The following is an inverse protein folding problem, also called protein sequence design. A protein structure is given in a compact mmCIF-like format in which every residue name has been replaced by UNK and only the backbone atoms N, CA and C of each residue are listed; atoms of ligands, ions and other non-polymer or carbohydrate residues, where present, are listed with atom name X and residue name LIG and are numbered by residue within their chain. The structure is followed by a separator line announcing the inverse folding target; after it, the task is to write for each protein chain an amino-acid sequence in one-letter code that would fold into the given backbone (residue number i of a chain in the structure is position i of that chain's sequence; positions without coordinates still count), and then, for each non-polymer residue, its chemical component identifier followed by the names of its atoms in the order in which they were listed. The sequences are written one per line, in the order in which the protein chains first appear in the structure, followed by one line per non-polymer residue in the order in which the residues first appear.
data_IF_594375173777
#
_entry.id   IF_594375173777
#
_cell.length_a   1.000
_cell.length_b   1.000
_cell.length_c   1.000
_cell.angle_alpha   90.00
_cell.angle_beta   90.00
_cell.angle_gamma   90.00
#
_symmetry.space_group_name_H-M   'P 1'
#
loop_
_entity.id
_entity.type
_entity.pdbx_description
1 polymer ?
#
# COMPACT_ATOMS: atom_id res chain seq x y z
N UNK A 1 -14.68 -64.00 -29.24
CA UNK A 1 -13.98 -63.33 -27.56
C UNK A 1 -14.08 -62.09 -27.90
N UNK A 2 -14.65 -61.80 -27.24
CA UNK A 2 -14.76 -59.85 -26.75
C UNK A 2 -14.01 -59.73 -25.64
N UNK A 3 -12.51 -59.78 -25.69
CA UNK A 3 -12.06 -59.35 -24.38
C UNK A 3 -12.70 -58.03 -24.09
N UNK A 4 -12.93 -57.78 -22.24
CA UNK A 4 -13.68 -56.64 -21.63
C UNK A 4 -12.66 -55.91 -21.33
N UNK A 5 -12.91 -54.70 -21.20
CA UNK A 5 -11.64 -53.65 -20.48
C UNK A 5 -11.20 -54.10 -19.18
N UNK A 6 -11.77 -55.11 -18.45
CA UNK A 6 -11.47 -55.40 -17.04
C UNK A 6 -10.76 -56.42 -17.15
N UNK A 7 -10.49 -56.99 -18.31
CA UNK A 7 -9.38 -58.29 -18.62
C UNK A 7 -8.10 -58.13 -18.47
N UNK A 8 -7.84 -56.58 -18.45
CA UNK A 8 -5.77 -55.89 -18.67
C UNK A 8 -6.11 -55.41 -17.18
N UNK A 9 -7.33 -54.70 -16.53
CA UNK A 9 -6.76 -54.15 -15.18
C UNK A 9 -5.88 -55.23 -14.19
N UNK A 10 -4.70 -54.88 -14.18
CA UNK A 10 -3.69 -55.67 -12.84
C UNK A 10 -4.24 -55.25 -11.50
N UNK A 11 -4.74 -56.47 -11.22
CA UNK A 11 -4.83 -56.44 -9.62
C UNK A 11 -4.39 -55.45 -8.61
N UNK A 12 -4.71 -54.45 -8.24
CA UNK A 12 -4.29 -53.45 -6.94
C UNK A 12 -3.20 -53.88 -6.35
N UNK A 13 -2.29 -53.59 -6.30
CA UNK A 13 -1.08 -54.08 -5.34
C UNK A 13 -1.23 -53.20 -3.92
N UNK A 14 -1.61 -53.79 -2.89
CA UNK A 14 -1.93 -52.69 -1.53
C UNK A 14 -0.96 -52.15 -0.62
N UNK A 15 0.37 -52.33 -1.72
CA UNK A 15 1.44 -51.56 -0.90
C UNK A 15 2.40 -50.46 -1.69
N UNK A 16 1.53 -49.95 -2.48
CA UNK A 16 2.12 -49.30 -3.60
C UNK A 16 0.83 -47.81 -3.59
N UNK A 17 1.50 -46.46 -3.24
CA UNK A 17 0.44 -45.57 -3.01
C UNK A 17 -0.56 -45.28 -4.25
N UNK A 18 -1.74 -44.34 -3.68
CA UNK A 18 -2.70 -44.78 -4.81
C UNK A 18 -2.33 -43.38 -5.87
N UNK A 19 -2.42 -44.27 -7.41
CA UNK A 19 -2.76 -43.34 -8.48
C UNK A 19 -4.02 -42.57 -8.25
N UNK A 20 -3.73 -40.93 -7.94
CA UNK A 20 -5.71 -40.17 -8.20
C UNK A 20 -5.47 -39.61 -6.98
N UNK A 21 -4.92 -39.35 -6.38
CA UNK A 21 -5.28 -38.62 -5.57
C UNK A 21 -4.63 -37.42 -5.62
N UNK A 22 -5.52 -35.91 -6.49
CA UNK A 22 -5.10 -34.89 -6.18
C UNK A 22 -4.58 -34.38 -4.69
N UNK A 23 -3.40 -34.35 -4.64
CA UNK A 23 -2.94 -33.47 -3.61
C UNK A 23 -3.96 -32.71 -2.99
N UNK A 24 -4.36 -32.37 -1.86
CA UNK A 24 -5.25 -31.36 -1.24
C UNK A 24 -4.89 -30.50 -0.77
N UNK A 25 -5.20 -29.22 -1.61
CA UNK A 25 -4.86 -27.99 -0.98
C UNK A 25 -4.99 -27.61 0.39
N UNK A 26 -4.23 -27.49 1.00
CA UNK A 26 -4.23 -27.40 2.85
C UNK A 26 -3.79 -25.65 3.03
N UNK A 27 -4.85 -25.02 3.24
CA UNK A 27 -5.04 -23.46 3.63
C UNK A 27 -4.21 -23.17 4.64
N UNK A 28 -3.40 -22.38 4.39
CA UNK A 28 -2.51 -21.59 5.84
C UNK A 28 -3.56 -20.56 6.77
N UNK A 29 -3.79 -21.05 8.06
CA UNK A 29 -4.84 -20.34 8.81
C UNK A 29 -4.10 -18.39 9.18
N UNK A 30 -4.64 -18.28 7.90
CA UNK A 30 -4.68 -16.56 7.74
C UNK A 30 -4.89 -15.89 9.22
N UNK A 31 -6.16 -15.84 9.53
CA UNK A 31 -6.47 -14.79 11.17
C UNK A 31 -4.90 -15.06 12.09
N UNK A 32 -4.61 -16.73 12.53
CA UNK A 32 -3.58 -16.90 12.93
C UNK A 32 -2.19 -16.14 12.60
N UNK A 33 -1.92 -15.79 11.87
CA UNK A 33 -0.72 -15.66 10.90
C UNK A 33 -0.92 -13.86 10.88
N UNK A 34 -1.95 -13.77 11.20
CA UNK A 34 -2.31 -12.07 11.12
C UNK A 34 -1.88 -11.45 12.70
N UNK A 35 -2.95 -12.31 13.17
CA UNK A 35 -2.77 -11.78 14.96
C UNK A 35 -1.36 -12.03 15.10
N UNK A 36 -0.40 -13.06 14.96
CA UNK A 36 0.37 -12.80 15.89
C UNK A 36 1.67 -11.78 14.80
N UNK A 37 1.44 -11.74 13.50
CA UNK A 37 2.39 -10.56 12.88
C UNK A 37 1.85 -9.60 13.60
N UNK A 38 0.49 -8.92 14.11
CA UNK A 38 0.05 -7.52 14.77
C UNK A 38 0.94 -7.90 16.18
N UNK A 39 0.88 -8.65 16.81
CA UNK A 39 1.51 -8.82 17.84
C UNK A 39 3.64 -8.66 17.90
N UNK A 40 3.85 -9.63 16.86
CA UNK A 40 4.96 -8.50 16.71
C UNK A 40 5.22 -7.08 16.00
N UNK A 41 4.80 -6.42 15.49
CA UNK A 41 4.17 -5.22 14.75
C UNK A 41 4.08 -4.33 16.58
N UNK A 42 3.47 -4.44 17.04
CA UNK A 42 3.03 -3.66 18.04
C UNK A 42 4.14 -3.98 19.27
N UNK A 43 5.23 -4.79 18.93
CA UNK A 43 6.53 -4.78 20.00
C UNK A 43 7.30 -4.18 19.50
N UNK A 44 7.51 -4.13 17.98
CA UNK A 44 8.36 -3.73 16.81
C UNK A 44 9.36 -4.37 16.80
N UNK A 45 9.03 -6.05 16.78
CA UNK A 45 9.78 -6.82 16.90
C UNK A 45 10.47 -7.09 15.37
N UNK A 46 11.22 -6.56 14.55
CA UNK A 46 10.61 -6.46 13.07
C UNK A 46 11.56 -8.14 12.78
N UNK A 47 12.61 -8.18 13.16
CA UNK A 47 13.31 -9.62 13.03
C UNK A 47 12.21 -10.59 13.06
N UNK A 48 11.07 -11.17 13.90
CA UNK A 48 9.90 -11.72 14.30
C UNK A 48 9.66 -12.01 13.25
N UNK A 49 8.92 -10.47 12.51
CA UNK A 49 7.54 -10.04 11.41
C UNK A 49 8.55 -10.90 10.30
N UNK A 50 9.61 -10.80 10.07
CA UNK A 50 10.40 -11.17 8.82
C UNK A 50 10.24 -13.34 8.81
N UNK A 51 10.73 -13.39 10.25
CA UNK A 51 10.85 -14.84 10.41
C UNK A 51 9.28 -15.58 9.71
N UNK A 52 8.62 -14.89 10.95
CA UNK A 52 7.02 -15.58 10.74
C UNK A 52 6.19 -15.51 9.47
N UNK A 53 6.48 -14.39 8.44
CA UNK A 53 5.98 -14.31 7.19
C UNK A 53 6.40 -15.65 6.21
N UNK A 54 8.15 -15.23 6.16
CA UNK A 54 8.64 -16.11 5.57
C UNK A 54 8.26 -17.62 6.23
N UNK A 55 8.15 -17.94 7.72
CA UNK A 55 7.64 -19.76 7.54
C UNK A 55 6.41 -19.73 7.02
N UNK A 56 5.68 -18.68 7.19
CA UNK A 56 3.96 -19.14 6.68
C UNK A 56 4.43 -19.20 5.24
N UNK A 57 4.90 -18.31 4.13
CA UNK A 57 5.23 -18.43 3.16
C UNK A 57 5.92 -20.00 2.59
N UNK A 58 6.61 -20.24 3.10
CA UNK A 58 6.93 -22.01 3.04
C UNK A 58 5.99 -22.61 3.65
N UNK A 59 5.39 -22.71 4.36
CA UNK A 59 4.42 -23.67 4.44
C UNK A 59 3.07 -23.27 3.48
N UNK A 60 3.24 -22.33 2.75
CA UNK A 60 1.74 -22.18 1.99
C UNK A 60 2.21 -22.41 0.79
N UNK A 61 3.39 -22.33 0.24
CA UNK A 61 4.16 -23.37 -1.22
C UNK A 61 4.39 -24.70 -0.62
N UNK A 62 4.20 -25.20 0.68
CA UNK A 62 4.63 -26.62 0.71
C UNK A 62 3.31 -27.07 0.34
N UNK A 63 1.94 -26.28 1.36
CA UNK A 63 0.67 -26.82 1.18
C UNK A 63 -0.40 -26.59 -0.71
N UNK A 64 0.83 -25.61 -1.65
CA UNK A 64 0.39 -25.28 -2.40
C UNK A 64 -1.19 -24.47 -2.77
N UNK A 65 -1.12 -23.48 -1.69
CA UNK A 65 -1.81 -22.12 -1.03
C UNK A 65 -1.92 -20.94 -1.75
N UNK A 66 -2.25 -21.15 -2.95
CA UNK A 66 -1.65 -19.84 -3.55
C UNK A 66 -2.45 -18.50 -3.29
N UNK A 67 -3.49 -18.95 -2.78
CA UNK A 67 -4.31 -17.49 -1.65
C UNK A 67 -3.84 -17.49 -0.92
N UNK A 68 -2.93 -18.32 0.07
CA UNK A 68 -2.07 -18.14 1.08
C UNK A 68 -0.49 -17.05 0.48
N UNK A 69 -0.24 -18.19 -0.18
CA UNK A 69 1.14 -16.92 -0.74
C UNK A 69 0.51 -16.04 -1.37
N UNK A 70 -0.50 -15.22 -1.98
CA UNK A 70 -0.95 -14.05 -1.86
C UNK A 70 -0.81 -13.14 -0.94
N UNK A 71 -1.18 -13.62 0.23
CA UNK A 71 -1.55 -12.77 0.96
C UNK A 71 -0.49 -12.78 1.77
N UNK A 72 0.89 -13.45 1.62
CA UNK A 72 2.37 -13.27 2.40
C UNK A 72 2.90 -12.49 1.65
N UNK A 73 2.63 -12.58 0.02
CA UNK A 73 4.05 -11.74 -0.16
C UNK A 73 3.75 -10.06 -0.66
N UNK A 74 2.18 -9.93 -0.09
CA UNK A 74 1.23 -9.11 0.29
C UNK A 74 2.09 -8.22 0.96
N UNK A 75 2.21 -8.96 2.53
CA UNK A 75 2.49 -8.35 3.59
C UNK A 75 4.58 -8.34 3.83
N UNK A 76 5.03 -9.22 3.08
CA UNK A 76 6.51 -9.28 2.86
C UNK A 76 6.73 -8.14 1.63
N UNK A 77 6.14 -7.68 1.17
CA UNK A 77 6.65 -6.67 -0.26
C UNK A 77 6.62 -5.15 0.38
N UNK A 78 5.50 -5.18 1.70
CA UNK A 78 4.95 -4.21 2.28
C UNK A 78 6.23 -3.71 3.78
N UNK A 79 6.83 -4.89 4.27
CA UNK A 79 7.71 -5.39 4.84
C UNK A 79 8.80 -4.83 4.32
N UNK A 80 9.39 -5.97 3.74
CA UNK A 80 11.11 -4.96 2.51
C UNK A 80 10.84 -3.82 2.25
N UNK A 81 9.64 -3.21 1.99
CA UNK A 81 10.07 -1.57 1.81
C UNK A 81 9.95 -0.74 2.39
N UNK A 82 9.29 -1.02 3.86
CA UNK A 82 9.52 -0.32 4.96
C UNK A 82 11.22 -0.40 5.53
N UNK A 83 11.47 -1.63 5.54
CA UNK A 83 13.46 -1.33 5.53
C UNK A 83 14.40 -1.35 4.98
N UNK A 84 13.43 -0.80 3.90
CA UNK A 84 14.85 0.05 2.71
C UNK A 84 15.11 -1.22 1.88
N UNK A 85 14.90 -2.50 1.84
CA UNK A 85 15.11 -3.91 1.65
C UNK A 85 14.52 -3.94 -0.55
N UNK A 86 15.42 -3.17 -1.10
CA UNK A 86 14.76 -2.99 -2.40
C UNK A 86 14.24 -4.01 -3.22
N UNK A 87 15.53 -5.16 -3.47
CA UNK A 87 15.30 -6.44 -4.08
C UNK A 87 14.43 -6.94 -3.74
N UNK A 88 14.20 -7.97 -2.25
CA UNK A 88 12.91 -8.79 -1.90
C UNK A 88 11.72 -7.72 -2.04
N UNK A 89 11.39 -6.93 -1.98
CA UNK A 89 10.02 -5.97 -2.18
C UNK A 89 9.79 -6.28 -3.97
N UNK A 90 10.89 -5.84 -4.36
CA UNK A 90 10.17 -5.79 -5.83
C UNK A 90 9.99 -7.04 -6.16
N UNK A 91 10.75 -8.39 -5.73
CA UNK A 91 10.99 -9.81 -6.13
C UNK A 91 9.14 -9.94 -5.76
N UNK A 92 9.18 -9.72 -4.01
CA UNK A 92 7.37 -9.84 -3.54
C UNK A 92 6.64 -9.66 -4.35
N UNK A 93 6.66 -7.92 -5.02
CA UNK A 93 5.46 -6.93 -5.49
C UNK A 93 5.27 -7.94 -6.98
N UNK A 94 6.63 -8.49 -7.51
CA UNK A 94 6.41 -9.77 -8.86
C UNK A 94 5.42 -10.77 -8.54
N UNK A 95 5.56 -11.70 -8.11
CA UNK A 95 5.26 -12.84 -7.34
C UNK A 95 3.48 -12.81 -6.98
N UNK A 96 3.31 -11.43 -6.08
CA UNK A 96 2.15 -11.49 -5.68
C UNK A 96 1.18 -10.77 -7.01
N UNK A 97 1.62 -9.54 -7.73
CA UNK A 97 0.96 -9.27 -8.77
C UNK A 97 0.86 -10.63 -10.02
N UNK A 98 1.72 -11.71 -9.93
CA UNK A 98 1.31 -13.26 -10.58
C UNK A 98 0.65 -13.78 -10.16
N UNK A 99 0.53 -13.67 -9.25
CA UNK A 99 -0.74 -14.79 -8.53
C UNK A 99 -1.81 -13.80 -8.74
N UNK A 100 -2.33 -13.20 -8.60
CA UNK A 100 -3.28 -12.43 -8.84
C UNK A 100 -3.68 -12.87 -10.40
N UNK A 101 -2.80 -12.44 -10.96
CA UNK A 101 -3.43 -13.33 -12.70
C UNK A 101 -3.49 -14.78 -12.61
N UNK A 102 -2.79 -15.42 -12.09
CA UNK A 102 -2.37 -16.78 -12.13
C UNK A 102 -4.25 -17.67 -11.11
N UNK A 103 -4.52 -16.92 -10.14
CA UNK A 103 -5.67 -16.99 -9.93
C UNK A 103 -7.56 -16.42 -10.22
N UNK A 104 -7.23 -15.60 -11.36
CA UNK A 104 -8.02 -15.32 -12.28
C UNK A 104 -9.04 -14.05 -10.97
N UNK A 105 -7.94 -13.40 -10.64
CA UNK A 105 -8.57 -12.45 -9.38
C UNK A 105 -8.40 -10.87 -9.63
N UNK A 106 -8.29 -10.50 -10.96
CA UNK A 106 -8.33 -9.27 -11.43
C UNK A 106 -9.71 -8.29 -10.92
N UNK A 107 -10.60 -9.06 -11.07
CA UNK A 107 -11.87 -8.42 -11.31
C UNK A 107 -11.75 -8.21 -9.52
N UNK A 108 -11.29 -8.66 -8.30
CA UNK A 108 -10.92 -8.38 -7.42
C UNK A 108 -10.64 -7.15 -6.13
N UNK A 109 -11.42 -6.51 -5.53
CA UNK A 109 -10.17 -5.39 -4.70
C UNK A 109 -9.39 -5.73 -3.97
N UNK A 110 -9.32 -6.87 -3.90
CA UNK A 110 -7.60 -7.64 -3.40
C UNK A 110 -6.84 -7.48 -4.41
N UNK A 111 -7.23 -7.40 -5.31
CA UNK A 111 -6.13 -7.42 -6.43
C UNK A 111 -5.67 -5.86 -7.12
N UNK A 112 -6.42 -5.32 -6.72
CA UNK A 112 -6.45 -3.46 -6.58
C UNK A 112 -5.80 -3.17 -5.66
N UNK A 113 -5.04 -3.40 -4.09
CA UNK A 113 -4.63 -3.43 -3.25
C UNK A 113 -3.30 -4.05 -3.20
N UNK A 114 -3.50 -4.98 -3.84
CA UNK A 114 -1.93 -5.43 -4.74
C UNK A 114 -1.19 -4.98 -5.20
N UNK A 115 -1.72 -4.33 -6.85
CA UNK A 115 -1.54 -3.49 -7.88
C UNK A 115 -0.75 -2.11 -6.52
N UNK A 116 -1.37 -1.50 -5.91
CA UNK A 116 -1.60 -0.31 -5.14
C UNK A 116 -0.20 -0.68 -4.25
N UNK A 117 0.02 -1.89 -3.93
CA UNK A 117 0.87 -1.94 -2.77
C UNK A 117 2.74 -2.39 -4.13
N UNK A 118 2.57 -2.75 -5.02
CA UNK A 118 3.24 -3.15 -5.78
C UNK A 118 3.84 -1.93 -6.56
N UNK A 119 2.73 -0.85 -6.94
CA UNK A 119 3.56 0.65 -7.65
C UNK A 119 4.15 1.25 -6.60
N UNK A 120 3.73 1.77 -5.02
CA UNK A 120 3.84 2.12 -4.22
C UNK A 120 5.39 1.52 -3.66
N UNK A 121 5.91 0.06 -4.19
CA UNK A 121 7.24 -0.33 -3.95
C UNK A 121 7.99 0.30 -5.58
N UNK A 122 7.55 -0.07 -6.46
CA UNK A 122 8.02 0.63 -7.54
C UNK A 122 8.84 2.22 -7.11
N UNK A 123 7.54 3.18 -6.68
CA UNK A 123 8.09 4.44 -6.28
C UNK A 123 9.35 4.67 -5.47
N UNK A 124 9.01 3.80 -4.20
CA UNK A 124 9.78 3.83 -3.49
C UNK A 124 11.45 3.48 -3.83
N UNK A 125 11.74 2.78 -4.69
CA UNK A 125 13.03 2.40 -5.29
C UNK A 125 12.72 3.17 -6.93
N UNK A 126 12.77 4.09 -7.01
CA UNK A 126 13.53 5.33 -8.25
C UNK A 126 12.45 4.43 -9.10
N UNK A 127 11.49 4.18 -8.83
CA UNK A 127 10.73 3.93 -10.19
C UNK A 127 8.97 4.29 -10.48
N UNK A 128 8.92 5.68 -10.37
CA UNK A 128 7.93 5.46 -10.57
C UNK A 128 6.99 5.64 -11.83
N UNK A 129 7.54 5.38 -13.26
CA UNK A 129 6.93 5.24 -13.88
C UNK A 129 6.54 3.72 -14.08
N UNK A 130 7.36 2.42 -13.84
CA UNK A 130 6.48 1.43 -13.35
C UNK A 130 5.38 1.36 -12.42
N UNK A 131 5.70 2.60 -11.23
CA UNK A 131 4.79 2.35 -10.82
C UNK A 131 3.07 2.84 -10.92
N UNK A 132 3.61 3.49 -12.16
CA UNK A 132 2.03 4.42 -12.61
C UNK A 132 1.57 3.26 -13.22
N UNK A 133 2.13 2.40 -13.94
CA UNK A 133 1.78 1.05 -14.59
C UNK A 133 0.64 0.11 -13.54
N UNK A 134 1.33 0.05 -12.33
CA UNK A 134 0.59 -0.71 -11.27
C UNK A 134 -0.62 -0.23 -10.46
N UNK A 135 -0.41 1.36 -10.41
CA UNK A 135 -1.94 2.31 -10.17
C UNK A 135 -2.65 2.10 -11.14
N UNK A 136 -2.58 2.57 -12.12
CA UNK A 136 -3.58 2.50 -13.53
C UNK A 136 -4.15 1.53 -13.25
N UNK A 137 -4.26 -0.01 -12.92
CA UNK A 137 -4.46 -1.11 -12.92
C UNK A 137 -4.95 -1.28 -11.72
N UNK A 138 -4.78 -0.50 -10.83
CA UNK A 138 -5.01 -0.52 -9.48
C UNK A 138 -6.57 0.65 -9.33
N UNK A 139 -6.59 1.83 -10.05
CA UNK A 139 -7.88 2.91 -10.70
C UNK A 139 -8.87 2.16 -11.22
N UNK A 140 -8.09 1.60 -12.31
CA UNK A 140 -9.24 0.42 -13.09
C UNK A 140 -10.16 -0.19 -12.05
N UNK A 141 -9.69 -0.97 -11.19
CA UNK A 141 -10.36 -1.74 -10.70
C UNK A 141 -10.75 -1.22 -9.03
N UNK A 142 -10.58 -0.08 -8.59
CA UNK A 142 -10.91 0.42 -7.78
C UNK A 142 -12.54 1.06 -8.04
N UNK A 143 -12.50 1.85 -9.19
CA UNK A 143 -13.29 2.93 -10.16
C UNK A 143 -14.56 1.62 -10.18
N UNK A 144 -14.48 0.61 -11.06
CA UNK A 144 -14.99 -0.49 -11.13
C UNK A 144 -15.89 -0.92 -10.14
N UNK A 145 -15.31 -1.35 -8.97
CA UNK A 145 -15.11 -2.36 -7.73
C UNK A 145 -16.03 -2.07 -6.48
N UNK A 146 -15.48 -0.46 -6.84
CA UNK A 146 -15.90 -0.02 -5.32
C UNK A 146 -16.79 1.74 -5.96
N UNK A 147 -17.34 2.43 -4.56
CA UNK A 147 -18.04 3.73 -4.47
C UNK A 147 -16.76 4.66 -4.59
N UNK A 148 -17.07 5.72 -5.68
CA UNK A 148 -16.11 6.63 -6.19
C UNK A 148 -15.66 8.23 -4.93
N UNK A 149 -16.11 7.72 -3.42
CA UNK A 149 -15.85 8.12 -2.31
C UNK A 149 -15.28 7.06 -1.52
N UNK A 150 -15.16 5.55 -1.49
CA UNK A 150 -14.00 5.46 -1.13
C UNK A 150 -12.89 5.72 -0.76
N UNK A 151 -12.50 5.81 1.00
CA UNK A 151 -11.17 6.21 0.84
C UNK A 151 -9.87 5.34 0.43
N UNK A 152 -10.00 4.26 -0.08
CA UNK A 152 -8.97 3.89 -0.91
C UNK A 152 -8.74 4.68 -2.44
N UNK A 153 -9.80 5.23 -2.89
CA UNK A 153 -9.36 5.59 -3.86
C UNK A 153 -8.75 7.13 -3.86
N UNK A 154 -8.98 7.63 -2.59
CA UNK A 154 -8.10 8.55 -2.32
C UNK A 154 -6.81 8.34 -2.52
N UNK A 155 -6.57 7.56 -1.52
CA UNK A 155 -4.68 7.04 -1.11
C UNK A 155 -3.92 6.92 -2.34
N UNK A 156 -4.69 6.16 -3.17
CA UNK A 156 -4.24 5.51 -4.75
C UNK A 156 -4.15 7.16 -5.54
N UNK A 157 -5.07 8.04 -5.55
CA UNK A 157 -5.16 9.28 -6.67
C UNK A 157 -3.84 10.05 -6.20
N UNK A 158 -3.67 9.79 -4.47
CA UNK A 158 -2.80 11.02 -4.44
C UNK A 158 -1.50 10.08 -4.68
N UNK A 159 -1.05 9.09 -4.32
CA UNK A 159 -0.14 8.19 -4.78
C UNK A 159 0.24 8.39 -6.41
N UNK A 160 -0.75 8.21 -7.60
CA UNK A 160 -0.63 8.75 -8.80
C UNK A 160 0.20 10.17 -9.17
N UNK A 161 -0.29 11.00 -8.14
CA UNK A 161 0.05 12.29 -8.60
C UNK A 161 1.06 12.50 -8.22
N UNK A 162 1.77 11.81 -6.75
CA UNK A 162 2.90 11.69 -6.65
C UNK A 162 4.11 10.80 -7.57
N UNK A 163 3.43 10.11 -8.00
CA UNK A 163 4.46 9.29 -9.16
C UNK A 163 4.65 10.52 -10.73
N UNK A 164 3.39 10.96 -10.74
CA UNK A 164 3.45 11.98 -11.81
C UNK A 164 3.95 13.40 -12.08
N UNK A 165 4.37 13.69 -10.74
CA UNK A 165 4.85 15.17 -10.07
C UNK A 165 6.28 14.45 -10.26
N UNK A 166 6.37 13.31 -10.08
CA UNK A 166 8.24 12.79 -10.28
C UNK A 166 8.57 12.52 -11.69
N UNK A 167 7.85 12.12 -12.17
CA UNK A 167 7.72 11.83 -13.79
C UNK A 167 7.49 13.21 -14.95
N UNK A 168 7.34 14.38 -13.92
CA UNK A 168 7.55 16.06 -14.89
C UNK A 168 5.72 15.97 -15.36
N UNK A 169 4.78 15.34 -14.67
CA UNK A 169 3.80 14.85 -15.63
C UNK A 169 2.74 16.28 -14.84
N UNK A 170 2.89 17.26 -14.57
CA UNK A 170 2.57 18.55 -13.64
C UNK A 170 0.90 18.10 -13.65
N UNK A 171 0.42 18.46 -14.59
CA UNK A 171 -0.73 19.20 -14.84
C UNK A 171 -1.64 17.68 -14.41
N UNK A 172 -1.47 16.37 -14.93
CA UNK A 172 -2.14 15.27 -14.51
C UNK A 172 -2.24 15.03 -13.12
N UNK A 173 -0.67 15.36 -12.37
CA UNK A 173 -0.53 15.12 -11.14
C UNK A 173 -1.69 15.75 -10.47
N UNK A 174 -1.85 17.18 -10.84
CA UNK A 174 -2.11 18.21 -9.90
C UNK A 174 -4.07 17.58 -9.93
N UNK A 175 -4.42 16.88 -11.48
CA UNK A 175 -5.90 16.76 -11.13
C UNK A 175 -5.84 15.57 -10.20
N UNK A 176 -5.22 14.69 -10.55
CA UNK A 176 -4.73 13.28 -9.72
C UNK A 176 -5.45 13.72 -8.09
N UNK A 177 -4.59 14.96 -7.32
CA UNK A 177 -4.34 15.68 -5.80
C UNK A 177 -6.35 16.13 -5.82
N UNK A 178 -6.30 16.77 -7.15
CA UNK A 178 -7.81 17.14 -6.72
C UNK A 178 -8.70 15.81 -6.75
N UNK A 179 -8.37 15.16 -7.45
CA UNK A 179 -9.61 13.84 -7.26
C UNK A 179 -9.23 13.02 -6.12
N UNK A 180 -7.58 13.05 -5.42
CA UNK A 180 -7.51 12.50 -3.87
C UNK A 180 -8.37 13.41 -2.75
N UNK A 181 -8.48 14.77 -2.49
CA UNK A 181 -8.95 15.65 -1.85
C UNK A 181 -10.48 15.76 -1.77
N UNK A 182 -11.12 15.36 -3.10
CA UNK A 182 -12.32 15.11 -3.05
C UNK A 182 -12.78 14.05 -2.30
N UNK A 183 -12.35 12.69 -2.57
CA UNK A 183 -12.33 11.70 -1.90
C UNK A 183 -12.29 12.12 -0.24
N UNK A 184 -10.99 12.50 0.30
CA UNK A 184 -10.76 12.67 1.44
C UNK A 184 -11.85 13.63 2.36
N UNK A 185 -12.50 14.88 1.42
CA UNK A 185 -13.79 15.61 2.40
C UNK A 185 -14.71 14.46 2.25
N UNK A 186 -14.71 13.24 2.09
CA UNK A 186 -15.99 12.78 2.76
C UNK A 186 -15.84 11.52 3.50
N UNK A 187 -14.30 11.71 3.95
CA UNK A 187 -14.12 10.50 5.04
C UNK A 187 -13.87 11.05 6.20
N UNK A 188 -14.11 10.52 7.58
CA UNK A 188 -14.10 11.03 9.05
C UNK A 188 -12.41 11.32 9.25
N UNK A 189 -12.49 12.43 9.55
CA UNK A 189 -10.92 12.70 10.15
C UNK A 189 -9.70 13.14 8.51
N UNK A 190 -10.36 13.18 7.51
CA UNK A 190 -9.96 12.98 6.13
C UNK A 190 -9.37 14.45 5.86
N UNK A 191 -9.33 15.22 7.10
CA UNK A 191 -8.40 16.83 6.91
C UNK A 191 -7.10 16.32 7.11
N UNK A 192 -6.75 15.50 8.08
CA UNK A 192 -5.32 15.04 7.64
C UNK A 192 -4.56 14.49 6.71
N UNK A 193 -5.46 13.45 6.06
CA UNK A 193 -4.51 13.00 4.61
C UNK A 193 -4.90 14.64 3.46
N UNK A 194 -5.71 15.20 3.63
CA UNK A 194 -6.01 16.42 2.66
C UNK A 194 -4.60 17.58 2.77
N UNK A 195 -4.80 17.44 3.85
CA UNK A 195 -3.17 18.43 4.48
C UNK A 195 -1.81 17.79 4.13
N UNK A 196 -1.84 16.60 3.79
CA UNK A 196 -0.17 15.99 3.24
C UNK A 196 -0.42 16.17 2.34
N UNK A 197 -1.70 16.15 1.29
CA UNK A 197 -2.29 16.23 0.03
C UNK A 197 -1.78 17.81 -0.74
N UNK A 198 -2.42 18.88 0.11
CA UNK A 198 -1.84 20.09 0.01
C UNK A 198 -0.46 20.53 -0.37
N UNK A 199 -0.04 19.96 0.99
CA UNK A 199 1.97 20.15 0.99
C UNK A 199 2.48 19.16 -0.49
N UNK A 200 1.85 17.94 -0.95
CA UNK A 200 2.09 17.60 -1.98
C UNK A 200 2.29 18.59 -3.09
N UNK A 201 1.15 19.14 -3.22
CA UNK A 201 0.54 20.11 -4.02
C UNK A 201 1.50 21.04 -3.95
N UNK A 202 2.12 21.17 -2.93
CA UNK A 202 2.88 23.04 -3.14
C UNK A 202 4.22 22.30 -3.85
N UNK A 203 4.66 21.43 -3.46
CA UNK A 203 5.45 20.62 -3.86
C UNK A 203 5.70 20.58 -5.60
N UNK A 204 4.74 19.85 -5.84
CA UNK A 204 4.78 19.73 -7.24
C UNK A 204 4.33 20.98 -8.09
N UNK A 205 4.09 21.97 -7.49
CA UNK A 205 3.62 23.34 -7.63
C UNK A 205 5.02 24.15 -8.11
N UNK A 206 6.10 24.55 -7.21
CA UNK A 206 7.03 24.77 -7.12
C UNK A 206 7.90 23.95 -8.11
N UNK A 207 8.09 22.65 -8.57
CA UNK A 207 8.50 22.15 -9.44
C UNK A 207 8.31 22.08 -10.65
N UNK A 208 7.01 22.68 -11.05
CA UNK A 208 6.18 23.06 -11.88
C UNK A 208 6.59 24.41 -12.71
N UNK A 209 6.35 25.36 -11.97
CA UNK A 209 6.87 26.79 -11.99
C UNK A 209 8.04 27.50 -11.92
N UNK A 210 8.63 27.07 -11.00
CA UNK A 210 9.75 27.65 -10.52
C UNK A 210 9.38 28.17 -9.08
N UNK A 211 10.31 28.07 -7.96
CA UNK A 211 9.77 28.94 -6.42
C UNK A 211 9.42 30.54 -6.80
N UNK A 212 10.00 31.74 -7.56
CA UNK A 212 9.52 32.49 -7.90
C UNK A 212 8.20 32.55 -8.52
N UNK A 213 7.93 31.92 -9.63
CA UNK A 213 6.02 31.92 -9.72
C UNK A 213 5.42 31.00 -8.68
N UNK A 214 6.00 30.21 -8.17
CA UNK A 214 4.86 29.42 -7.55
C UNK A 214 4.85 30.09 -6.26
N UNK A 215 5.27 31.06 -6.02
CA UNK A 215 5.41 31.29 -4.31
C UNK A 215 3.68 31.77 -4.25
N UNK A 216 2.77 32.64 -4.66
CA UNK A 216 1.55 33.05 -3.83
C UNK A 216 0.51 31.27 -3.95
N UNK A 217 1.55 30.47 -4.99
CA UNK A 217 0.24 29.14 -4.82
C UNK A 217 0.93 28.76 -3.58
N UNK A 218 2.20 28.53 -3.67
CA UNK A 218 2.38 27.45 -2.35
C UNK A 218 2.24 28.07 -1.40
N UNK A 219 1.95 29.60 -1.38
CA UNK A 219 1.88 30.05 -0.11
C UNK A 219 -0.08 29.74 0.44
N UNK A 220 -0.99 29.48 -0.61
CA UNK A 220 -1.79 29.19 -0.19
C UNK A 220 -2.58 27.79 0.23
N UNK A 221 -1.14 26.64 0.06
CA UNK A 221 -1.48 25.40 -0.06
C UNK A 221 -0.65 25.14 1.08
N UNK A 222 0.19 25.69 1.89
CA UNK A 222 1.00 25.99 3.34
C UNK A 222 -0.86 26.43 3.97
N UNK A 223 -0.85 27.40 3.26
CA UNK A 223 -2.42 27.94 4.33
C UNK A 223 -3.42 26.87 4.42
N UNK A 224 -3.74 26.61 3.50
CA UNK A 224 -4.84 25.38 3.39
C UNK A 224 -4.54 24.47 4.41
N UNK A 225 -3.40 24.19 4.39
CA UNK A 225 -2.69 22.36 5.07
C UNK A 225 -2.65 22.88 6.49
N UNK A 226 -2.27 23.89 7.03
CA UNK A 226 -2.08 24.06 8.45
C UNK A 226 -3.46 24.21 8.93
N UNK A 227 -4.31 25.05 8.07
CA UNK A 227 -5.80 25.34 8.56
C UNK A 227 -6.86 23.91 8.90
N UNK A 228 -6.36 22.87 7.70
CA UNK A 228 -6.44 21.65 8.38
C UNK A 228 -6.23 20.35 9.53
N UNK A 229 -4.61 21.07 9.84
CA UNK A 229 -3.83 20.47 10.56
C UNK A 229 -4.72 20.86 11.77
N UNK A 230 -5.24 22.38 12.17
CA UNK A 230 -5.66 22.89 13.09
C UNK A 230 -6.90 22.62 13.10
N UNK A 231 -7.94 21.69 12.77
CA UNK A 231 -9.12 21.14 12.88
C UNK A 231 -9.41 20.63 14.15
N UNK A 232 -9.97 21.51 14.93
CA UNK A 232 -10.79 21.03 16.44
C UNK A 232 -11.29 19.82 16.60
N UNK A 233 -11.80 19.31 15.46
CA UNK A 233 -12.52 17.61 16.13
C UNK A 233 -11.39 16.75 15.64
N UNK A 234 -9.95 17.14 15.30
CA UNK A 234 -9.56 16.13 14.88
C UNK A 234 -9.04 15.19 15.74
N UNK A 235 -8.73 13.98 16.13
CA UNK A 235 -8.03 12.86 17.23
C UNK A 235 -6.55 13.36 17.41
N UNK A 236 -6.37 13.90 19.18
CA UNK A 236 -4.82 14.15 18.64
C UNK A 236 -4.13 12.57 19.21
N UNK A 237 -3.92 11.91 18.37
CA UNK A 237 -3.38 10.65 18.75
C UNK A 237 -2.27 10.09 18.02
N UNK A 238 -1.91 8.81 17.76
CA UNK A 238 -0.34 8.81 17.46
C UNK A 238 -0.80 8.97 16.02
N UNK A 239 -1.81 8.72 15.11
CA UNK A 239 -1.87 8.64 14.46
C UNK A 239 -1.37 10.41 13.23
N UNK A 240 -2.28 11.67 14.14
CA UNK A 240 -2.41 12.85 14.05
C UNK A 240 -0.58 12.95 14.60
N UNK A 241 0.25 12.83 15.51
CA UNK A 241 1.50 12.56 15.41
C UNK A 241 2.02 12.23 14.14
N UNK A 242 2.39 11.27 13.85
CA UNK A 242 2.88 10.71 12.59
C UNK A 242 2.41 11.98 11.70
N UNK A 243 0.97 12.58 10.99
CA UNK A 243 0.80 13.64 10.06
C UNK A 243 1.45 14.46 10.92
N UNK A 244 1.77 15.15 11.62
CA UNK A 244 2.76 15.97 11.79
C UNK A 244 4.14 16.33 11.92
N UNK A 245 4.68 15.09 12.29
CA UNK A 245 5.73 14.83 11.95
C UNK A 245 6.22 14.89 10.40
N UNK A 246 5.62 14.27 9.50
CA UNK A 246 5.51 14.42 7.80
C UNK A 246 5.02 15.56 7.22
N UNK A 247 4.52 16.85 7.98
CA UNK A 247 4.24 17.77 7.15
C UNK A 247 5.49 18.66 7.69
N UNK A 248 5.37 18.52 8.77
CA UNK A 248 6.79 19.55 9.84
C UNK A 248 7.64 19.92 8.67
N UNK A 249 8.62 19.04 8.06
CA UNK A 249 9.22 19.46 7.39
C UNK A 249 9.41 20.24 5.88
N UNK A 250 8.07 20.18 5.32
CA UNK A 250 7.60 20.77 4.39
C UNK A 250 7.57 22.45 4.58
N UNK A 251 6.98 22.37 5.54
CA UNK A 251 6.56 23.89 6.22
C UNK A 251 7.95 24.78 6.40
N UNK A 252 8.54 23.96 7.08
CA UNK A 252 10.44 24.82 7.42
C UNK A 252 10.76 24.74 5.88
N UNK A 253 10.81 23.77 5.03
CA UNK A 253 11.44 24.13 3.37
C UNK A 253 10.82 25.30 2.99
N UNK A 254 9.78 25.86 3.49
CA UNK A 254 8.98 26.74 2.76
C UNK A 254 9.24 28.11 3.56
N UNK A 255 10.35 28.07 4.58
CA UNK A 255 10.39 29.15 5.72
C UNK A 255 9.35 29.41 6.79
N UNK A 256 8.10 28.44 7.17
CA UNK A 256 7.35 28.16 7.60
C UNK A 256 7.88 28.26 9.28
N UNK A 257 8.86 28.34 9.92
CA UNK A 257 9.57 28.03 10.82
C UNK A 257 8.71 27.66 12.54
N UNK A 258 7.70 28.88 12.26
CA UNK A 258 6.73 28.83 13.79
C UNK A 258 5.99 27.59 13.46
N UNK A 259 4.78 27.48 12.28
CA UNK A 259 4.35 26.14 12.12
C UNK A 259 5.02 24.81 12.24
N UNK A 260 6.39 24.52 11.29
CA UNK A 260 7.14 23.75 12.12
C UNK A 260 7.10 23.23 13.26
N UNK A 261 7.64 24.16 13.90
CA UNK A 261 8.18 23.80 15.36
C UNK A 261 7.11 23.69 16.30
N UNK A 262 5.75 24.13 15.87
CA UNK A 262 4.70 23.77 16.94
C UNK A 262 4.18 22.13 16.45
N UNK A 263 4.30 22.03 14.87
CA UNK A 263 4.16 20.64 14.61
C UNK A 263 4.54 19.38 15.39
N UNK A 264 6.19 19.83 15.10
CA UNK A 264 7.18 19.00 16.50
C UNK A 264 6.76 18.97 17.40
N UNK A 265 6.70 20.04 18.31
CA UNK A 265 6.19 20.13 19.45
C UNK A 265 4.92 18.93 19.41
N UNK A 266 4.05 19.15 19.25
CA UNK A 266 2.52 18.74 18.82
C UNK A 266 2.82 16.99 19.17
N UNK A 267 3.65 16.40 17.81
CA UNK A 267 3.82 15.23 17.74
C UNK A 267 4.50 14.93 19.00
N UNK A 268 5.57 15.25 19.59
CA UNK A 268 6.75 14.89 20.74
C UNK A 268 5.32 14.93 21.71
N UNK A 269 4.59 15.87 21.95
CA UNK A 269 3.55 15.91 23.56
C UNK A 269 2.63 14.74 23.25
N UNK A 270 2.16 14.05 22.25
CA UNK A 270 1.59 13.23 21.91
C UNK A 270 1.93 11.84 21.97
N UNK A 271 3.29 11.18 21.51
CA UNK A 271 4.05 10.59 21.80
C UNK A 271 4.70 10.20 23.07
N UNK A 272 5.25 11.33 23.57
CA UNK A 272 5.28 11.08 25.06
C UNK A 272 4.37 10.45 26.21
N UNK A 273 2.62 10.79 26.00
CA UNK A 273 1.82 10.30 26.85
C UNK A 273 1.59 9.24 26.30
N UNK A 274 1.90 8.32 25.40
CA UNK A 274 1.53 7.45 24.13
C UNK A 274 2.25 5.88 25.10
#
# INVERSE_FOLDING_TARGET
MNLNREDYVDPRCVLCGKPGEEESVQPVPVGRIMDKLREYEDRNDWPAVERHLKYWLAEAEANRDERGQLMLHNELMGYYRKQGKQEPALRNAEQAAALVEKLGMQDTVTAGTTWVNAGTVREAFGDPAGGLAYFERARANYEKNLPLNDGRLGGLYNNMALSLAVCGQYDEAMEMFRKAICVMKTQEHGELEQAITWLNMADAAEAAMGAENADATVEEYLETAEELLNTKSLPRNGYYAFVCEKCAPVFGHYGWFATEAELRKRAEEINDRS
#
